data_IF_075858246069
#
_entry.id   IF_075858246069
#
_cell.length_a   1.000
_cell.length_b   1.000
_cell.length_c   1.000
_cell.angle_alpha   90.00
_cell.angle_beta   90.00
_cell.angle_gamma   90.00
#
_symmetry.space_group_name_H-M   'P 1'
#
loop_
_entity.id
_entity.type
_entity.pdbx_description
1 polymer ?
#
# COMPACT_ATOMS: atom_id res chain seq x y z
N UNK A 1 -24.62 -13.95 2.18
CA UNK A 1 -23.77 -13.12 3.03
C UNK A 1 -23.10 -12.27 1.59
N UNK A 2 -23.22 -11.55 1.29
CA UNK A 2 -22.74 -10.68 -0.21
C UNK A 2 -21.34 -11.22 -0.30
N UNK A 3 -20.88 -11.70 -1.44
CA UNK A 3 -19.21 -11.96 -1.89
C UNK A 3 -18.78 -10.50 -2.25
N UNK A 4 -17.65 -9.78 -1.48
CA UNK A 4 -17.13 -8.95 -1.97
C UNK A 4 -16.04 -9.28 -3.16
N UNK A 5 -17.21 -9.13 -4.24
CA UNK A 5 -16.93 -9.28 -5.71
C UNK A 5 -17.05 -7.55 -5.96
N UNK A 6 -15.04 -7.10 -6.22
CA UNK A 6 -14.73 -6.18 -6.77
C UNK A 6 -14.00 -5.34 -6.11
N UNK A 7 -13.26 -5.57 -4.61
CA UNK A 7 -12.46 -5.17 -4.00
C UNK A 7 -11.17 -5.29 -5.48
N UNK A 8 -11.00 -4.11 -5.45
CA UNK A 8 -9.50 -3.80 -6.16
C UNK A 8 -8.26 -2.83 -5.26
N UNK A 9 -7.37 -3.91 -4.47
CA UNK A 9 -6.92 -3.86 -3.45
C UNK A 9 -5.33 -2.76 -3.94
N UNK A 10 -5.13 -2.37 -5.26
CA UNK A 10 -3.91 -2.05 -5.68
C UNK A 10 -4.85 -0.25 -5.79
N UNK A 11 -5.95 -0.42 -6.25
CA UNK A 11 -6.89 1.26 -6.39
C UNK A 11 -7.08 1.83 -5.31
N UNK A 12 -7.04 1.09 -4.22
CA UNK A 12 -7.74 0.93 -2.79
C UNK A 12 -6.00 1.68 -2.36
N UNK A 13 -4.93 0.96 -2.52
CA UNK A 13 -3.53 1.84 -2.02
C UNK A 13 -3.14 2.85 -3.02
N UNK A 14 -3.18 3.23 -3.86
CA UNK A 14 -2.95 4.07 -4.53
C UNK A 14 -4.35 5.78 -3.80
N UNK A 15 -5.13 5.16 -3.94
CA UNK A 15 -5.96 6.77 -3.05
C UNK A 15 -5.82 6.65 -1.97
N UNK A 16 -5.30 5.89 -0.97
CA UNK A 16 -5.13 6.02 0.45
C UNK A 16 -3.66 6.88 0.60
N UNK A 17 -2.60 6.06 -0.46
CA UNK A 17 -1.04 6.62 -0.52
C UNK A 17 -1.37 7.96 -0.75
N UNK A 18 -1.96 8.48 -2.20
CA UNK A 18 -2.19 9.78 -2.43
C UNK A 18 -2.67 10.63 -1.32
N UNK A 19 -3.71 9.99 -0.60
CA UNK A 19 -4.45 10.95 0.65
C UNK A 19 -3.33 11.02 1.54
N UNK A 20 -2.88 10.03 1.86
CA UNK A 20 -1.83 9.96 2.99
C UNK A 20 -0.12 11.17 2.63
N UNK A 21 -0.05 11.05 1.37
CA UNK A 21 0.74 12.03 0.88
C UNK A 21 0.52 13.83 1.06
N UNK A 22 -0.74 14.26 1.06
CA UNK A 22 -1.10 15.18 0.85
C UNK A 22 -1.53 15.80 2.20
N UNK A 23 -1.98 14.91 2.85
CA UNK A 23 -2.06 15.56 4.28
C UNK A 23 -1.54 13.97 5.46
N UNK A 24 -0.49 13.64 5.42
CA UNK A 24 0.38 13.24 6.61
C UNK A 24 -0.29 13.33 7.84
N UNK A 25 -0.98 12.44 8.37
CA UNK A 25 -1.87 12.53 9.67
C UNK A 25 -1.99 10.78 10.59
N UNK A 26 -2.79 11.17 11.53
CA UNK A 26 -3.14 9.85 12.34
C UNK A 26 -3.75 8.55 11.51
N UNK A 27 -5.18 9.56 10.99
CA UNK A 27 -6.14 9.02 10.04
C UNK A 27 -5.61 8.37 8.96
N UNK A 28 -4.80 9.33 8.04
CA UNK A 28 -4.20 8.65 6.85
C UNK A 28 -3.13 7.84 6.82
N UNK A 29 -2.50 7.76 7.91
CA UNK A 29 -1.16 6.49 7.90
C UNK A 29 -2.05 5.56 8.26
N UNK A 30 -3.07 5.26 9.24
CA UNK A 30 -3.71 3.80 9.81
C UNK A 30 -4.72 3.59 8.51
N UNK A 31 -5.50 4.61 7.61
CA UNK A 31 -5.85 3.69 6.30
C UNK A 31 -4.95 3.63 5.08
N UNK A 32 -3.81 4.06 4.81
CA UNK A 32 -2.89 3.83 4.62
C UNK A 32 -1.95 2.36 4.40
N UNK A 33 -1.54 2.13 5.89
CA UNK A 33 -1.33 1.01 6.50
C UNK A 33 -1.88 -0.04 5.98
N UNK A 34 -3.69 0.09 6.56
CA UNK A 34 -4.53 -0.97 6.38
C UNK A 34 -4.78 -1.33 4.73
N UNK A 35 -4.30 -0.46 3.54
CA UNK A 35 -4.62 -0.74 2.60
C UNK A 35 -2.90 -1.38 2.06
N UNK A 36 -1.99 -0.82 2.14
CA UNK A 36 -0.54 -1.31 2.08
C UNK A 36 -0.81 -2.85 2.53
N UNK A 37 -1.34 -3.27 3.84
CA UNK A 37 -1.54 -4.56 4.29
C UNK A 37 -2.21 -5.57 3.13
N UNK A 38 -3.32 -4.66 2.74
CA UNK A 38 -4.18 -5.76 2.26
C UNK A 38 -3.76 -5.83 0.28
N UNK A 39 -3.21 -5.19 0.10
CA UNK A 39 -2.34 -5.17 -1.08
C UNK A 39 -1.32 -6.14 -1.28
N UNK A 40 -0.50 -6.23 0.18
CA UNK A 40 0.53 -6.88 0.38
C UNK A 40 0.02 -8.66 0.54
N UNK A 41 -1.54 -8.85 1.18
CA UNK A 41 -2.12 -10.28 0.69
C UNK A 41 -2.55 -10.70 -0.31
N UNK A 42 -2.75 -9.94 -1.19
CA UNK A 42 -3.11 -9.84 -2.72
C UNK A 42 -1.90 -10.39 -3.59
N UNK A 43 -0.50 -9.77 -3.33
CA UNK A 43 0.22 -9.35 -4.33
C UNK A 43 1.33 -10.89 -3.75
N UNK A 44 1.38 -11.62 -2.28
CA UNK A 44 1.99 -12.37 -2.53
C UNK A 44 0.99 -13.96 -2.33
N UNK A 45 -0.42 -13.24 -2.31
CA UNK A 45 -1.59 -15.04 -2.49
C UNK A 45 -1.99 -15.12 -3.51
N UNK A 46 -2.49 -13.92 -4.72
CA UNK A 46 -2.74 -14.02 -5.72
C UNK A 46 -1.45 -14.07 -7.00
N UNK A 47 -0.45 -12.78 -6.71
CA UNK A 47 0.31 -12.83 -7.76
C UNK A 47 1.50 -13.31 -7.47
N UNK A 48 1.94 -14.27 -6.13
CA UNK A 48 2.89 -15.15 -6.15
C UNK A 48 4.23 -13.79 -6.01
N UNK A 49 4.32 -12.71 -6.01
CA UNK A 49 5.46 -11.96 -5.77
C UNK A 49 5.61 -11.38 -4.31
N UNK A 50 6.77 -12.24 -4.20
CA UNK A 50 7.38 -12.34 -2.75
C UNK A 50 8.26 -11.26 -2.76
N UNK A 51 8.95 -10.37 -3.85
CA UNK A 51 9.65 -9.29 -4.20
C UNK A 51 9.04 -7.97 -3.73
N UNK A 52 7.32 -7.71 -4.54
CA UNK A 52 7.14 -7.03 -4.24
C UNK A 52 5.93 -7.07 -2.88
N UNK A 53 5.89 -8.28 -2.46
CA UNK A 53 5.53 -8.64 -0.48
C UNK A 53 6.29 -7.87 0.05
N UNK A 54 7.71 -7.81 -0.05
CA UNK A 54 8.86 -6.88 0.79
C UNK A 54 8.77 -5.77 0.77
N UNK A 55 8.74 -5.38 -0.51
CA UNK A 55 8.83 -3.52 -0.67
C UNK A 55 7.17 -3.00 0.11
N UNK A 56 6.18 -3.64 0.14
CA UNK A 56 5.01 -3.31 0.90
C UNK A 56 5.17 -3.57 2.65
N UNK A 57 5.83 -4.84 2.87
CA UNK A 57 5.96 -4.77 4.19
C UNK A 57 7.26 -3.66 4.52
N UNK A 58 8.14 -2.87 4.01
CA UNK A 58 9.12 -2.28 4.14
C UNK A 58 8.36 -0.83 4.15
N UNK A 59 7.47 -0.35 3.12
CA UNK A 59 6.08 0.83 3.14
C UNK A 59 5.73 0.93 3.94
N UNK A 60 4.90 -0.17 4.89
CA UNK A 60 3.89 -0.17 5.85
C UNK A 60 4.70 -0.05 6.94
N UNK A 61 6.52 -0.25 7.39
CA UNK A 61 7.52 0.10 8.51
C UNK A 61 7.45 1.66 8.09
N UNK A 62 7.36 2.27 6.99
CA UNK A 62 7.68 3.81 6.93
C UNK A 62 6.49 4.17 7.54
N UNK A 63 5.36 3.90 7.19
CA UNK A 63 4.28 4.80 7.19
C UNK A 63 3.81 4.52 8.77
N UNK A 64 3.83 3.43 9.60
CA UNK A 64 3.35 3.41 11.21
C UNK A 64 4.77 4.54 11.50
N UNK A 65 5.87 4.89 11.30
CA UNK A 65 6.81 5.25 12.00
C UNK A 65 6.85 6.37 11.30
N UNK A 66 5.44 7.21 10.92
CA UNK A 66 5.80 8.52 9.93
C UNK A 66 6.99 8.98 9.40
N UNK A 67 7.69 7.98 8.65
CA UNK A 67 8.72 8.40 7.63
C UNK A 67 7.99 8.59 6.41
N UNK A 68 7.74 9.81 6.03
CA UNK A 68 7.07 10.44 4.97
C UNK A 68 7.73 10.07 4.01
N UNK A 69 9.24 10.89 4.30
CA UNK A 69 9.98 10.43 2.59
C UNK A 69 10.52 9.38 2.72
N UNK A 70 10.82 8.46 3.40
CA UNK A 70 11.19 6.94 2.55
C UNK A 70 10.07 6.27 2.30
N UNK A 71 8.51 6.72 3.23
CA UNK A 71 7.53 5.91 2.22
C UNK A 71 7.17 6.58 1.52
N UNK A 72 7.73 7.79 0.43
CA UNK A 72 7.21 8.26 -0.66
C UNK A 72 7.86 7.65 -1.53
N UNK A 73 9.40 7.27 -1.52
CA UNK A 73 10.12 7.06 -2.10
C UNK A 73 9.86 5.10 -2.44
N UNK A 74 9.51 4.86 -1.89
CA UNK A 74 8.95 3.52 -1.42
C UNK A 74 7.54 3.17 -2.52
N UNK A 75 6.74 4.13 -1.97
CA UNK A 75 5.78 4.12 -2.83
C UNK A 75 5.89 4.18 -4.64
N UNK A 76 6.34 5.56 -4.89
CA UNK A 76 6.80 5.21 -6.33
C UNK A 76 7.58 4.27 -6.54
N UNK A 77 8.32 3.59 -6.60
CA UNK A 77 9.10 2.36 -6.91
C UNK A 77 7.99 1.27 -6.99
N UNK A 78 6.74 0.84 -6.24
CA UNK A 78 5.89 0.01 -6.05
C UNK A 78 4.98 0.38 -7.15
N UNK A 79 4.37 1.73 -7.16
CA UNK A 79 3.40 2.14 -8.46
C UNK A 79 4.40 2.01 -9.91
N UNK A 80 5.39 2.39 -9.47
CA UNK A 80 6.57 2.11 -10.93
C UNK A 80 6.67 0.59 -11.76
N UNK A 81 6.36 0.02 -10.53
CA UNK A 81 6.52 -1.67 -10.69
C UNK A 81 5.13 -2.28 -11.05
N UNK A 82 4.41 -1.35 -10.55
CA UNK A 82 2.76 -2.21 -11.08
C UNK A 82 2.32 -1.97 -12.28
N UNK A 83 2.94 -1.13 -12.56
CA UNK A 83 2.47 -0.53 -14.10
C UNK A 83 3.51 -1.07 -15.34
N UNK A 84 3.94 -2.41 -15.19
CA UNK A 84 5.14 -3.37 -16.28
C UNK A 84 4.21 -4.72 -16.11
#
# INVERSE_FOLDING_TARGET
MGLITDYKPYESFLASGHAFFEAPGVMSSMEFDDAVVVYKRYVNSQLHDEAMGFKLNDLGACVRKLDVEGARALFKEIVSAALV
#
